data_IF_962887635729
#
_entry.id   IF_962887635729
#
_cell.length_a   1.000
_cell.length_b   1.000
_cell.length_c   1.000
_cell.angle_alpha   90.00
_cell.angle_beta   90.00
_cell.angle_gamma   90.00
#
_symmetry.space_group_name_H-M   'P 1'
#
loop_
_entity.id
_entity.type
_entity.pdbx_description
1 polymer ?
#
# COMPACT_ATOMS: atom_id res chain seq x y z
N UNK A 1 5.71 21.21 -44.41
CA UNK A 1 6.39 21.39 -43.29
C UNK A 1 6.54 20.99 -42.41
N UNK A 2 7.41 19.72 -41.95
CA UNK A 2 7.97 18.80 -41.14
C UNK A 2 7.12 17.89 -40.80
N UNK A 3 7.15 16.68 -40.47
CA UNK A 3 7.08 15.57 -39.82
C UNK A 3 7.64 15.04 -38.50
N UNK A 4 8.43 14.39 -38.11
CA UNK A 4 7.68 13.46 -37.33
C UNK A 4 7.70 13.01 -35.62
N UNK A 5 7.33 12.63 -34.88
CA UNK A 5 8.11 11.64 -33.72
C UNK A 5 7.26 10.60 -33.48
N UNK A 6 8.03 9.35 -34.10
CA UNK A 6 7.95 8.35 -34.65
C UNK A 6 8.23 7.53 -32.54
N UNK A 7 6.89 6.76 -31.90
CA UNK A 7 7.01 6.06 -31.44
C UNK A 7 7.83 4.34 -32.13
N UNK A 8 8.58 3.64 -31.34
CA UNK A 8 8.87 2.67 -32.05
C UNK A 8 8.06 1.25 -31.04
N UNK A 9 7.47 0.62 -32.10
CA UNK A 9 7.23 -0.98 -31.42
C UNK A 9 8.01 -1.88 -31.32
N UNK A 10 8.37 -2.67 -30.42
CA UNK A 10 8.34 -4.27 -29.88
C UNK A 10 9.68 -4.70 -30.64
N UNK A 11 9.83 -5.88 -29.98
CA UNK A 11 10.66 -7.15 -30.78
C UNK A 11 11.71 -7.27 -30.58
N UNK A 12 12.65 -8.67 -30.45
CA UNK A 12 12.93 -9.87 -30.09
C UNK A 12 14.26 -10.16 -29.84
N UNK A 13 14.52 -11.81 -29.37
CA UNK A 13 15.51 -12.35 -29.08
C UNK A 13 16.55 -12.44 -30.72
N UNK A 14 17.72 -12.32 -30.44
CA UNK A 14 19.02 -12.97 -31.48
C UNK A 14 19.74 -13.57 -30.65
N UNK A 15 20.35 -14.60 -29.97
CA UNK A 15 21.28 -15.63 -30.50
C UNK A 15 22.23 -15.38 -31.06
N UNK A 16 23.67 -16.10 -30.84
CA UNK A 16 24.90 -16.20 -30.66
C UNK A 16 25.70 -16.15 -32.21
N UNK A 17 27.10 -15.70 -32.02
CA UNK A 17 27.78 -16.19 -32.74
C UNK A 17 29.23 -16.08 -31.92
N UNK A 18 30.09 -17.23 -31.25
CA UNK A 18 30.89 -18.02 -31.98
C UNK A 18 32.55 -17.17 -32.74
N UNK A 19 33.15 -17.39 -31.66
CA UNK A 19 34.84 -18.07 -32.03
C UNK A 19 35.74 -18.39 -31.79
N UNK A 20 35.83 -19.69 -32.07
CA UNK A 20 37.04 -20.41 -31.32
C UNK A 20 38.25 -20.17 -32.34
N UNK A 21 39.42 -20.44 -31.86
CA UNK A 21 40.21 -21.84 -32.58
C UNK A 21 40.85 -22.56 -31.62
N UNK A 22 40.86 -23.88 -31.86
CA UNK A 22 42.11 -24.62 -31.62
C UNK A 22 43.78 -24.60 -31.21
N UNK A 23 44.03 -25.18 -30.01
CA UNK A 23 44.56 -25.90 -30.35
C UNK A 23 45.57 -26.99 -28.81
N UNK A 24 45.81 -28.08 -29.38
CA UNK A 24 46.22 -29.06 -27.96
C UNK A 24 47.77 -28.91 -27.91
N UNK A 25 47.78 -29.62 -26.60
CA UNK A 25 48.92 -30.60 -26.20
C UNK A 25 49.02 -31.05 -24.69
N UNK A 26 49.33 -32.46 -24.49
CA UNK A 26 49.97 -33.15 -23.20
C UNK A 26 51.08 -32.34 -22.28
N UNK A 27 50.57 -32.84 -21.42
CA UNK A 27 51.59 -33.51 -20.37
C UNK A 27 51.68 -33.34 -18.49
N UNK A 28 51.44 -34.76 -18.45
CA UNK A 28 51.96 -35.69 -16.87
C UNK A 28 51.70 -34.93 -15.89
N UNK A 29 51.08 -35.22 -14.82
CA UNK A 29 51.17 -35.67 -13.40
C UNK A 29 52.41 -34.77 -12.58
N UNK A 30 52.58 -34.39 -12.09
CA UNK A 30 53.02 -33.91 -9.86
C UNK A 30 52.13 -33.88 -8.71
N UNK A 31 51.77 -34.99 -8.05
CA UNK A 31 51.90 -34.43 -6.98
C UNK A 31 51.86 -33.04 -5.99
N UNK A 32 50.77 -32.80 -5.36
CA UNK A 32 50.88 -31.61 -4.27
C UNK A 32 49.77 -32.03 -3.29
N UNK A 33 49.84 -32.14 -2.34
CA UNK A 33 48.84 -32.34 -1.49
C UNK A 33 49.01 -30.62 -0.38
N UNK A 34 47.10 -30.72 -0.66
CA UNK A 34 46.34 -29.43 0.29
C UNK A 34 47.70 -28.54 1.41
N UNK A 35 46.86 -27.55 0.90
CA UNK A 35 46.53 -25.91 2.11
C UNK A 35 45.94 -24.67 2.18
N UNK A 36 44.29 -25.35 1.48
CA UNK A 36 43.21 -23.89 0.82
C UNK A 36 42.43 -23.93 1.35
N UNK A 37 41.62 -24.26 2.50
CA UNK A 37 40.46 -24.73 3.39
C UNK A 37 40.21 -23.88 4.35
N UNK A 38 40.97 -23.25 4.92
CA UNK A 38 40.53 -22.02 6.16
C UNK A 38 40.07 -20.81 5.93
N UNK A 39 39.85 -20.42 4.69
CA UNK A 39 39.44 -19.23 4.17
C UNK A 39 38.05 -18.99 3.87
N UNK A 40 37.76 -20.44 2.65
CA UNK A 40 36.21 -20.32 2.47
C UNK A 40 35.42 -21.15 3.65
N UNK A 41 35.84 -21.69 4.78
CA UNK A 41 35.10 -22.21 5.91
C UNK A 41 34.86 -20.84 6.59
N UNK A 42 36.02 -20.07 6.75
CA UNK A 42 34.78 -18.91 7.38
C UNK A 42 33.91 -18.73 6.83
N UNK A 43 34.24 -17.84 5.77
CA UNK A 43 33.10 -17.02 4.86
C UNK A 43 32.02 -17.84 4.87
N UNK A 44 31.70 -19.15 4.52
CA UNK A 44 30.51 -20.10 5.29
C UNK A 44 29.91 -19.87 6.38
N UNK A 45 31.06 -19.81 7.12
CA UNK A 45 30.18 -19.58 8.77
C UNK A 45 30.22 -18.59 9.41
N UNK A 46 30.64 -17.34 8.55
CA UNK A 46 30.09 -15.69 8.67
C UNK A 46 28.72 -15.81 8.49
N UNK A 47 28.61 -16.41 7.11
CA UNK A 47 27.30 -16.42 6.48
C UNK A 47 26.05 -17.39 6.70
N UNK A 48 26.55 -18.48 7.44
CA UNK A 48 25.72 -19.33 8.60
C UNK A 48 25.12 -18.16 9.53
N UNK A 49 26.29 -17.61 10.24
CA UNK A 49 25.79 -17.21 11.24
C UNK A 49 25.16 -15.73 11.34
N UNK A 50 24.70 -15.14 9.91
CA UNK A 50 24.57 -14.27 9.37
C UNK A 50 22.74 -14.76 8.91
N UNK A 51 22.88 -15.65 8.61
CA UNK A 51 21.69 -16.42 8.10
C UNK A 51 20.83 -16.62 9.42
N UNK A 52 21.17 -17.66 10.34
CA UNK A 52 20.58 -17.67 11.35
C UNK A 52 20.00 -16.52 12.51
N UNK A 53 21.15 -15.34 12.03
CA UNK A 53 20.65 -13.85 12.87
C UNK A 53 19.19 -13.32 12.38
N UNK A 54 19.36 -13.47 11.08
CA UNK A 54 18.52 -12.88 9.96
C UNK A 54 17.11 -14.03 10.53
N UNK A 55 17.08 -15.26 10.30
CA UNK A 55 15.79 -16.17 10.99
C UNK A 55 15.70 -16.00 12.10
N UNK A 56 16.19 -15.86 13.34
CA UNK A 56 15.96 -14.66 14.68
C UNK A 56 15.07 -14.04 14.74
N UNK A 57 15.73 -12.87 13.38
CA UNK A 57 14.63 -11.32 13.48
C UNK A 57 12.96 -11.61 12.52
N UNK A 58 13.09 -12.55 11.65
CA UNK A 58 12.03 -13.15 11.45
C UNK A 58 10.90 -13.44 12.29
N UNK A 59 11.80 -14.59 12.99
CA UNK A 59 11.34 -14.93 13.95
C UNK A 59 10.24 -14.22 15.09
N UNK A 60 11.35 -13.36 15.65
CA UNK A 60 10.28 -12.08 16.35
C UNK A 60 9.94 -11.26 15.96
N UNK A 61 9.96 -10.78 14.09
CA UNK A 61 8.97 -9.92 13.66
C UNK A 61 7.63 -10.70 13.71
N UNK A 62 7.22 -11.90 13.28
CA UNK A 62 6.23 -12.71 13.45
C UNK A 62 5.75 -13.02 14.78
N UNK A 63 6.33 -12.72 15.82
CA UNK A 63 6.04 -13.21 17.19
C UNK A 63 5.47 -11.18 17.41
N UNK A 64 5.79 -10.56 17.05
CA UNK A 64 5.56 -9.03 17.55
C UNK A 64 4.12 -9.15 16.76
N UNK A 65 4.11 -9.33 15.45
CA UNK A 65 2.99 -9.01 14.48
C UNK A 65 1.86 -9.74 15.05
N UNK A 66 1.68 -11.21 15.79
CA UNK A 66 0.93 -12.14 15.97
C UNK A 66 0.57 -11.21 17.01
N UNK A 67 1.00 -10.50 17.94
CA UNK A 67 0.62 -10.48 19.33
C UNK A 67 0.26 -8.60 19.08
N UNK A 68 0.20 -7.99 17.99
CA UNK A 68 0.02 -6.92 17.75
C UNK A 68 -1.52 -7.12 17.30
N UNK A 69 -1.60 -8.42 16.38
CA UNK A 69 -2.92 -8.74 15.50
C UNK A 69 -4.17 -9.64 16.90
N UNK A 70 -3.96 -9.74 17.80
CA UNK A 70 -4.23 -10.70 19.04
C UNK A 70 -5.26 -9.52 19.79
N UNK A 71 -4.15 -7.98 20.06
CA UNK A 71 -4.58 -7.24 20.86
C UNK A 71 -5.88 -6.43 19.83
N UNK A 72 -5.43 -6.39 18.36
CA UNK A 72 -6.47 -5.35 17.66
C UNK A 72 -7.63 -6.38 17.35
N UNK A 73 -7.58 -7.51 17.20
CA UNK A 73 -8.73 -8.81 17.42
C UNK A 73 -9.57 -8.14 18.68
N UNK A 74 -8.78 -8.14 19.63
CA UNK A 74 -9.72 -8.18 21.25
C UNK A 74 -10.73 -6.96 21.02
N UNK A 75 -10.05 -5.68 20.51
CA UNK A 75 -10.84 -4.17 20.85
C UNK A 75 -11.29 -4.27 19.42
N UNK A 76 -11.66 -5.07 18.46
CA UNK A 76 -12.23 -4.83 17.29
C UNK A 76 -14.21 -5.17 17.50
N UNK A 77 -14.90 -4.52 17.58
CA UNK A 77 -16.18 -4.47 17.90
C UNK A 77 -16.97 -4.16 16.73
N UNK A 78 -18.18 -5.05 16.34
CA UNK A 78 -18.86 -4.86 15.56
C UNK A 78 -19.60 -3.13 14.90
N UNK A 79 -19.73 -3.04 13.79
CA UNK A 79 -20.90 -1.79 14.06
C UNK A 79 -21.40 -1.33 14.54
N UNK A 80 -22.58 -2.64 15.35
CA UNK A 80 -23.45 -2.41 16.08
C UNK A 80 -22.82 -2.40 17.39
N UNK A 81 -21.84 -2.33 17.75
CA UNK A 81 -21.17 -1.65 19.59
C UNK A 81 -20.90 -3.21 19.54
N UNK A 82 -21.69 -4.38 19.29
CA UNK A 82 -21.17 -5.95 19.77
C UNK A 82 -19.53 -6.64 19.96
N UNK A 83 -19.26 -7.08 20.73
CA UNK A 83 -18.24 -8.21 20.26
C UNK A 83 -18.05 -8.57 19.25
N UNK A 84 -16.82 -9.09 18.41
CA UNK A 84 -17.33 -10.32 17.38
C UNK A 84 -16.87 -11.83 18.17
N UNK A 85 -18.05 -12.36 17.38
CA UNK A 85 -17.84 -13.62 17.95
C UNK A 85 -16.90 -14.84 17.96
N UNK A 86 -16.57 -15.64 18.88
CA UNK A 86 -15.37 -16.28 19.44
C UNK A 86 -15.61 -17.20 17.82
N UNK A 87 -16.47 -17.90 17.64
CA UNK A 87 -15.89 -18.52 16.13
C UNK A 87 -15.73 -17.78 14.77
N UNK A 88 -15.54 -17.10 14.74
CA UNK A 88 -15.27 -16.22 13.39
C UNK A 88 -13.56 -16.51 13.40
N UNK A 89 -12.82 -16.87 12.22
CA UNK A 89 -11.48 -16.82 12.00
C UNK A 89 -10.58 -15.58 11.96
N UNK A 90 -9.34 -15.40 12.23
CA UNK A 90 -8.95 -14.25 12.11
C UNK A 90 -9.29 -13.52 10.35
N UNK A 91 -9.05 -14.28 9.99
CA UNK A 91 -9.39 -13.83 8.17
C UNK A 91 -11.04 -13.60 8.31
N UNK A 92 -11.33 -14.03 8.55
CA UNK A 92 -13.01 -13.33 8.66
C UNK A 92 -13.51 -12.30 9.39
N UNK A 93 -12.34 -12.23 10.71
CA UNK A 93 -12.78 -10.56 11.29
C UNK A 93 -11.58 -9.36 10.89
N UNK A 94 -10.91 -9.59 10.08
CA UNK A 94 -9.67 -9.05 9.49
C UNK A 94 -10.92 -8.16 8.02
N UNK A 95 -11.30 -9.28 7.40
CA UNK A 95 -12.14 -8.71 6.06
C UNK A 95 -13.39 -8.07 6.44
N UNK A 96 -13.90 -8.07 7.79
CA UNK A 96 -15.34 -7.74 8.28
C UNK A 96 -15.12 -5.89 8.77
N UNK A 97 -14.06 -6.08 9.60
CA UNK A 97 -13.32 -4.79 10.47
C UNK A 97 -13.11 -4.02 9.13
N UNK A 98 -12.29 -4.70 7.88
CA UNK A 98 -11.64 -3.44 6.58
C UNK A 98 -13.46 -3.27 6.10
N UNK A 99 -13.91 -4.08 6.00
CA UNK A 99 -15.42 -3.82 4.86
C UNK A 99 -16.62 -2.81 6.21
N UNK A 100 -16.36 -3.15 7.63
CA UNK A 100 -17.22 -1.95 8.27
C UNK A 100 -16.23 -0.20 8.25
N UNK A 101 -15.08 -0.24 7.67
CA UNK A 101 -14.17 0.91 8.38
C UNK A 101 -14.57 1.55 6.39
N UNK A 102 -14.75 0.84 5.58
CA UNK A 102 -14.79 1.34 3.94
C UNK A 102 -16.16 1.61 4.00
N UNK A 103 -17.40 1.14 4.39
CA UNK A 103 -19.02 1.49 4.72
C UNK A 103 -18.84 2.46 5.64
N UNK A 104 -18.06 2.64 6.57
CA UNK A 104 -18.12 4.42 7.73
C UNK A 104 -17.87 5.39 6.68
N UNK A 105 -16.62 5.06 5.80
CA UNK A 105 -15.68 6.13 4.97
C UNK A 105 -16.87 6.50 4.20
N UNK A 106 -17.62 5.65 3.08
CA UNK A 106 -18.58 5.32 2.12
C UNK A 106 -19.94 6.48 3.06
N UNK A 107 -20.10 6.34 4.03
CA UNK A 107 -21.08 7.05 4.45
C UNK A 107 -20.46 8.44 4.85
N UNK A 108 -19.51 8.68 5.47
CA UNK A 108 -19.38 9.84 5.50
C UNK A 108 -19.24 11.06 4.42
N UNK A 109 -18.55 10.15 3.54
CA UNK A 109 -18.47 10.95 2.01
C UNK A 109 -19.66 11.07 1.29
N UNK A 110 -20.94 10.19 1.50
CA UNK A 110 -22.39 10.49 0.86
C UNK A 110 -23.05 11.65 2.00
N UNK A 111 -22.39 12.16 3.08
CA UNK A 111 -23.27 12.63 4.23
C UNK A 111 -22.59 14.27 3.67
N UNK A 112 -21.27 14.55 3.12
CA UNK A 112 -20.38 15.50 3.01
C UNK A 112 -20.99 15.91 1.56
N UNK A 113 -21.17 15.35 0.49
CA UNK A 113 -21.88 15.53 -0.54
C UNK A 113 -23.61 15.82 -1.11
N UNK A 114 -24.14 15.00 0.07
CA UNK A 114 -25.71 15.51 0.22
C UNK A 114 -25.66 17.22 0.95
N UNK A 115 -24.54 17.44 1.86
CA UNK A 115 -24.61 18.83 3.00
C UNK A 115 -24.33 19.79 2.07
N UNK A 116 -23.12 19.17 1.11
CA UNK A 116 -22.41 20.50 0.12
C UNK A 116 -23.63 20.92 -0.98
N UNK A 117 -24.56 19.75 -1.43
CA UNK A 117 -25.55 19.57 -2.22
C UNK A 117 -27.10 20.69 -1.85
N UNK A 118 -26.97 20.66 -0.84
CA UNK A 118 -28.10 21.24 0.04
C UNK A 118 -27.91 22.30 0.30
N UNK A 119 -26.34 22.89 0.63
CA UNK A 119 -25.60 24.41 0.61
C UNK A 119 -25.88 24.92 -0.37
N UNK A 120 -25.27 24.30 -1.62
CA UNK A 120 -25.38 25.27 -3.33
C UNK A 120 -27.00 25.61 -3.27
N UNK A 121 -27.52 25.10 -3.50
CA UNK A 121 -29.09 25.12 -3.59
C UNK A 121 -29.19 26.14 -2.27
N UNK A 122 -29.56 26.00 -1.44
CA UNK A 122 -29.68 26.48 -0.13
C UNK A 122 -28.91 28.43 -0.20
N UNK A 123 -27.59 28.71 -0.82
CA UNK A 123 -27.49 29.91 -1.39
C UNK A 123 -27.63 29.88 -2.64
N UNK A 124 -27.58 29.78 -3.71
CA UNK A 124 -28.68 29.74 -4.94
C UNK A 124 -29.89 30.36 -4.43
N UNK A 125 -30.53 29.96 -4.33
CA UNK A 125 -32.31 30.18 -3.38
C UNK A 125 -32.26 31.51 -2.56
N UNK A 126 -31.14 31.46 -1.89
CA UNK A 126 -30.87 33.23 -1.35
C UNK A 126 -29.87 33.81 -1.60
N UNK A 127 -29.77 33.84 -3.17
CA UNK A 127 -29.09 34.45 -4.34
C UNK A 127 -29.82 35.59 -4.99
N UNK A 128 -31.35 34.68 -4.92
CA UNK A 128 -32.61 34.68 -6.11
C UNK A 128 -33.40 35.75 -4.90
N UNK A 129 -33.39 35.34 -3.73
CA UNK A 129 -34.61 36.16 -2.71
C UNK A 129 -33.39 37.69 -2.75
N UNK A 130 -32.23 37.60 -2.45
CA UNK A 130 -31.88 38.55 -2.03
C UNK A 130 -31.74 39.80 -2.99
N UNK A 131 -31.69 39.13 -4.21
CA UNK A 131 -31.27 40.21 -5.84
C UNK A 131 -32.94 40.68 -5.94
N UNK A 132 -34.44 39.59 -5.49
CA UNK A 132 -35.26 40.58 -5.43
C UNK A 132 -36.01 41.31 -4.36
N UNK A 133 -34.79 41.15 -3.27
CA UNK A 133 -35.09 42.39 -2.24
C UNK A 133 -34.32 43.20 -2.52
N UNK A 134 -33.64 43.37 -3.23
CA UNK A 134 -32.64 44.13 -4.03
C UNK A 134 -31.19 44.22 -2.64
N UNK A 135 -31.11 43.84 -2.01
CA UNK A 135 -29.89 43.51 -0.87
C UNK A 135 -28.96 42.71 -0.98
N UNK A 136 -27.73 42.71 0.04
CA UNK A 136 -26.71 41.91 -0.33
C UNK A 136 -26.79 40.75 -0.13
N UNK A 137 -26.69 39.55 -0.35
CA UNK A 137 -26.93 37.97 0.00
C UNK A 137 -26.86 38.23 1.82
N UNK A 138 -25.73 38.71 2.03
CA UNK A 138 -25.20 38.57 3.68
C UNK A 138 -26.20 38.90 4.73
N UNK A 139 -26.86 40.38 3.88
CA UNK A 139 -28.13 40.52 5.05
C UNK A 139 -29.21 40.16 5.21
N UNK A 140 -29.28 39.07 4.10
CA UNK A 140 -30.78 38.17 4.28
C UNK A 140 -30.08 36.67 4.96
N UNK A 141 -28.77 36.45 4.80
CA UNK A 141 -28.25 35.65 5.43
C UNK A 141 -28.20 35.18 7.10
N UNK A 142 -27.65 36.72 7.46
CA UNK A 142 -27.71 37.30 8.76
C UNK A 142 -29.51 37.04 9.46
N UNK A 143 -30.62 37.77 8.69
CA UNK A 143 -31.96 37.46 8.52
C UNK A 143 -32.54 36.03 8.88
N UNK A 144 -31.72 35.12 8.31
CA UNK A 144 -32.27 33.75 8.57
C UNK A 144 -31.10 32.95 9.36
N UNK A 145 -30.22 34.04 10.29
CA UNK A 145 -29.41 33.16 11.27
C UNK A 145 -28.50 32.08 10.62
N UNK A 146 -28.19 32.18 9.62
CA UNK A 146 -27.35 31.34 8.69
C UNK A 146 -25.78 32.57 8.37
N UNK A 147 -24.98 31.40 9.00
CA UNK A 147 -23.45 31.91 9.51
C UNK A 147 -22.70 31.07 8.51
N UNK A 148 -22.16 32.08 7.80
CA UNK A 148 -21.02 31.90 7.08
C UNK A 148 -19.81 30.68 7.21
N UNK A 149 -20.04 29.93 8.53
CA UNK A 149 -19.00 29.29 8.96
C UNK A 149 -19.49 27.85 9.25
N UNK A 150 -20.93 27.90 9.17
CA UNK A 150 -21.88 26.77 9.30
C UNK A 150 -22.01 25.85 7.64
#
# INVERSE_FOLDING_TARGET
>A
MLDPKTIPQASQATTASATEPQARDDNVASDTPVSHDSNTSNLVSARTAALLKKKAMVEQKLAELEAELALQVANAKLPSGLEMPSSWTTEQKTSHVIDSANATVKDHIELLHRYNAIKDIGLGLLGLVAEQRGVRQAIVMEEFDLSAKD
#
